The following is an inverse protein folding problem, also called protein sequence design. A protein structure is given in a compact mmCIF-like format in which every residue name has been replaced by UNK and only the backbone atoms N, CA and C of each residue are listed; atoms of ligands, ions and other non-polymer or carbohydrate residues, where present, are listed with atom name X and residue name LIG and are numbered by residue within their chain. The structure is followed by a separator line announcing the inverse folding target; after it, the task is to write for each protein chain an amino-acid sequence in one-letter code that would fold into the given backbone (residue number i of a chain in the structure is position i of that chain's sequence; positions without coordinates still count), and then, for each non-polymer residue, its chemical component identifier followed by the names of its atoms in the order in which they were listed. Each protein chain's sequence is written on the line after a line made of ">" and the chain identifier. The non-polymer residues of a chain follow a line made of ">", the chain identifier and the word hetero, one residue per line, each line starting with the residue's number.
data_IF_839061136061
#
_entry.id   IF_839061136061
#
_cell.length_a   1.000
_cell.length_b   1.000
_cell.length_c   1.000
_cell.angle_alpha   90.00
_cell.angle_beta   90.00
_cell.angle_gamma   90.00
#
_symmetry.space_group_name_H-M   'P 1'
#
loop_
_entity.id
_entity.type
_entity.pdbx_description
1 polymer ?
#
# COMPACT_ATOMS: atom_id res chain seq x y z
N UNK A 1 -24.55 -7.37 -5.28
CA UNK A 1 -23.27 -6.38 -5.47
C UNK A 1 -23.21 -5.34 -5.09
N UNK A 2 -21.55 -5.79 -3.62
CA UNK A 2 -21.85 -4.82 -3.19
C UNK A 2 -20.17 -3.87 -4.01
N UNK A 3 -21.34 -2.47 -4.44
CA UNK A 3 -20.56 -1.43 -4.95
C UNK A 3 -19.06 -0.92 -4.53
N UNK A 4 -17.83 -1.34 -5.21
CA UNK A 4 -16.55 -0.39 -4.47
C UNK A 4 -16.84 0.82 -4.53
N UNK A 5 -16.56 1.24 -3.08
CA UNK A 5 -16.43 2.51 -2.49
C UNK A 5 -15.85 3.54 -3.09
N UNK A 6 -14.64 2.69 -3.59
CA UNK A 6 -13.43 3.22 -4.42
C UNK A 6 -13.09 3.22 -5.65
N UNK A 7 -12.97 4.27 -6.69
CA UNK A 7 -12.07 4.25 -7.83
C UNK A 7 -10.93 4.08 -7.57
N UNK A 8 -10.20 3.56 -8.46
CA UNK A 8 -8.57 3.47 -9.29
C UNK A 8 -8.33 4.98 -9.46
N UNK A 9 -9.38 5.87 -9.98
CA UNK A 9 -8.90 7.23 -10.77
C UNK A 9 -7.45 7.52 -11.74
N UNK A 10 -7.03 8.59 -11.73
CA UNK A 10 -5.38 8.89 -11.97
C UNK A 10 -4.49 7.75 -12.11
N UNK A 11 -3.82 6.82 -12.59
CA UNK A 11 -3.00 5.67 -12.11
C UNK A 11 -1.58 6.73 -12.43
N UNK A 12 -0.59 6.89 -11.29
CA UNK A 12 0.35 7.87 -11.32
C UNK A 12 1.62 6.80 -11.07
N UNK A 13 1.38 5.33 -11.28
CA UNK A 13 2.65 4.21 -11.15
C UNK A 13 2.05 2.38 -11.63
N UNK A 14 2.78 1.93 -12.69
CA UNK A 14 2.39 0.63 -12.71
C UNK A 14 3.71 0.04 -12.66
N UNK A 15 3.47 -1.27 -12.34
CA UNK A 15 4.47 -2.14 -12.04
C UNK A 15 4.04 -3.54 -13.17
N UNK A 16 4.69 -4.52 -14.03
CA UNK A 16 4.62 -5.53 -14.17
C UNK A 16 5.59 -6.43 -13.66
N UNK A 17 5.13 -7.70 -12.66
CA UNK A 17 6.10 -8.94 -12.31
C UNK A 17 5.58 -10.26 -13.68
N UNK A 18 6.65 -11.00 -13.98
CA UNK A 18 6.67 -11.49 -14.43
C UNK A 18 7.04 -12.77 -13.50
N UNK A 19 6.42 -14.17 -13.17
CA UNK A 19 6.75 -15.14 -11.94
C UNK A 19 6.36 -16.79 -12.75
N UNK A 20 7.99 -17.44 -12.41
CA UNK A 20 7.41 -18.48 -13.11
C UNK A 20 7.81 -19.64 -11.38
N UNK A 21 6.87 -20.36 -11.78
CA UNK A 21 6.82 -21.54 -10.62
C UNK A 21 7.17 -23.33 -11.53
N UNK A 22 7.90 -23.89 -12.20
CA UNK A 22 7.79 -24.91 -13.32
C UNK A 22 7.14 -24.68 -14.05
N UNK A 23 6.14 -25.12 -14.83
CA UNK A 23 5.52 -24.63 -16.40
C UNK A 23 4.50 -23.71 -16.45
N UNK A 24 3.97 -23.37 -15.00
CA UNK A 24 3.10 -22.26 -14.02
C UNK A 24 4.03 -20.79 -14.33
N UNK A 25 3.15 -20.18 -15.09
CA UNK A 25 3.97 -19.01 -15.78
C UNK A 25 2.15 -17.60 -15.12
N UNK A 26 3.05 -16.69 -14.66
CA UNK A 26 1.93 -15.51 -13.75
C UNK A 26 2.56 -14.35 -14.85
N UNK A 27 1.73 -13.00 -14.85
CA UNK A 27 1.85 -12.25 -15.70
C UNK A 27 0.99 -10.84 -15.15
N UNK A 28 1.60 -10.28 -13.88
CA UNK A 28 0.55 -9.71 -12.94
C UNK A 28 0.96 -8.02 -13.53
N UNK A 29 0.12 -7.61 -13.43
CA UNK A 29 0.08 -5.66 -13.27
C UNK A 29 -0.42 -5.24 -12.28
N UNK A 30 0.68 -4.26 -11.36
CA UNK A 30 -0.31 -3.27 -10.51
C UNK A 30 -0.38 -2.23 -10.90
N UNK A 31 -1.10 -1.26 -10.76
CA UNK A 31 -1.38 0.09 -11.14
C UNK A 31 -1.94 0.80 -9.80
N UNK A 32 -1.28 1.82 -9.26
CA UNK A 32 -1.14 2.80 -8.13
C UNK A 32 -1.96 4.19 -8.77
N UNK A 33 -2.99 4.20 -8.34
CA UNK A 33 -3.95 5.09 -8.38
C UNK A 33 -3.27 6.74 -7.44
N UNK A 34 -3.49 7.57 -7.65
CA UNK A 34 -3.03 8.78 -7.16
C UNK A 34 -3.90 9.47 -5.67
N UNK A 35 -2.87 9.49 -4.82
CA UNK A 35 -3.50 9.13 -3.32
C UNK A 35 -4.45 10.47 -3.03
N UNK A 36 -5.13 10.16 -2.50
CA UNK A 36 -6.55 11.41 -2.12
C UNK A 36 -6.42 11.01 -0.48
N UNK A 37 -7.15 12.35 0.05
CA UNK A 37 -7.27 12.56 1.34
C UNK A 37 -9.29 11.45 1.69
N UNK A 38 -8.77 10.56 2.39
CA UNK A 38 -10.09 9.92 2.82
C UNK A 38 -11.20 10.53 3.46
N UNK A 39 -12.22 10.02 2.91
CA UNK A 39 -13.27 11.23 3.50
C UNK A 39 -13.92 10.74 4.84
N UNK A 40 -13.24 9.83 5.67
CA UNK A 40 -13.42 9.62 7.05
C UNK A 40 -12.36 10.39 7.15
N UNK A 41 -12.24 11.41 8.57
CA UNK A 41 -11.31 12.13 9.37
C UNK A 41 -9.73 11.42 9.85
N UNK A 42 -10.47 9.91 10.35
CA UNK A 42 -9.57 9.34 11.37
C UNK A 42 -8.38 8.78 10.33
N UNK A 43 -9.00 8.41 9.13
CA UNK A 43 -8.15 8.02 8.38
C UNK A 43 -6.91 8.49 7.06
N UNK A 44 -6.99 9.86 7.60
CA UNK A 44 -6.39 10.59 6.96
C UNK A 44 -6.65 10.66 5.19
N UNK A 45 -5.51 9.91 4.91
CA UNK A 45 -5.26 9.20 3.61
C UNK A 45 -5.32 8.01 2.79
N UNK A 46 -5.75 7.59 1.70
CA UNK A 46 -5.66 6.44 1.04
C UNK A 46 -5.20 6.26 -0.21
N UNK A 47 -4.68 5.63 -0.98
CA UNK A 47 -3.97 5.65 -2.26
C UNK A 47 -4.80 4.23 -2.82
N UNK A 48 -5.36 4.31 -3.66
CA UNK A 48 -6.36 2.94 -4.28
C UNK A 48 -5.48 2.42 -5.09
N UNK A 49 -5.27 1.05 -5.38
CA UNK A 49 -4.15 0.44 -6.17
C UNK A 49 -5.04 -0.98 -6.68
N UNK A 50 -4.89 -1.39 -7.88
CA UNK A 50 -5.18 -2.58 -8.55
C UNK A 50 -4.02 -3.79 -9.19
N UNK A 51 -4.44 -5.08 -8.94
CA UNK A 51 -3.62 -6.01 -9.11
C UNK A 51 -4.75 -6.67 -10.34
N UNK A 52 -3.97 -6.89 -11.23
CA UNK A 52 -4.52 -7.31 -12.87
C UNK A 52 -3.39 -8.75 -12.84
N UNK A 53 -4.14 -9.44 -13.99
CA UNK A 53 -3.66 -11.14 -14.13
C UNK A 53 -3.32 -11.87 -13.19
N UNK A 54 -4.04 -11.99 -12.04
CA UNK A 54 -4.68 -13.37 -10.89
C UNK A 54 -5.53 -13.83 -11.71
N UNK A 55 -5.65 -15.40 -11.75
CA UNK A 55 -6.51 -15.59 -12.39
C UNK A 55 -7.85 -15.62 -11.00
N UNK A 56 -8.75 -15.10 -10.85
CA UNK A 56 -9.50 -14.79 -9.75
C UNK A 56 -10.42 -13.38 -10.79
N UNK A 57 -11.50 -13.31 -11.15
CA UNK A 57 -12.68 -12.97 -11.84
C UNK A 57 -13.07 -11.45 -10.40
N UNK A 58 -13.17 -11.59 -9.15
CA UNK A 58 -13.13 -11.17 -8.41
C UNK A 58 -12.03 -10.30 -7.62
N UNK A 59 -11.00 -10.23 -8.20
CA UNK A 59 -9.73 -9.85 -7.74
C UNK A 59 -9.54 -9.01 -8.89
N UNK A 60 -9.13 -9.57 -9.96
CA UNK A 60 -8.66 -8.39 -11.08
C UNK A 60 -9.86 -7.02 -11.27
N UNK A 61 -11.19 -7.67 -11.01
CA UNK A 61 -12.16 -6.15 -11.02
C UNK A 61 -12.33 -5.22 -9.57
N UNK A 62 -11.21 -5.54 -8.55
CA UNK A 62 -11.15 -5.00 -7.63
C UNK A 62 -10.24 -3.92 -6.88
N UNK A 63 -11.23 -2.79 -6.95
CA UNK A 63 -9.97 -1.51 -6.29
C UNK A 63 -9.65 -1.63 -4.83
N UNK A 64 -8.28 -1.79 -4.46
CA UNK A 64 -7.86 -1.92 -3.28
C UNK A 64 -7.47 -0.08 -2.61
N UNK A 65 -7.38 -0.33 -1.41
CA UNK A 65 -6.84 0.70 -0.72
C UNK A 65 -5.52 0.44 0.37
N UNK A 66 -4.71 1.40 0.11
CA UNK A 66 -3.65 1.70 1.37
C UNK A 66 -4.19 3.01 1.90
N UNK A 67 -3.89 2.41 3.33
CA UNK A 67 -4.42 3.67 4.38
C UNK A 67 -3.36 4.04 5.16
N UNK A 68 -2.58 5.40 4.31
CA UNK A 68 -1.37 6.03 5.34
C UNK A 68 -1.93 7.92 6.06
N UNK A 69 -0.65 8.04 7.02
CA UNK A 69 -1.11 9.38 7.53
C UNK A 69 -1.04 10.59 6.49
N UNK A 70 -0.35 10.37 5.56
CA UNK A 70 -0.17 11.46 4.19
C UNK A 70 0.19 10.86 3.36
N UNK A 71 -0.18 11.37 1.83
CA UNK A 71 0.08 10.80 0.50
C UNK A 71 0.64 9.62 -0.16
N UNK A 72 2.36 10.15 0.78
CA UNK A 72 3.44 9.03 0.68
C UNK A 72 3.82 7.47 0.99
N UNK A 73 3.01 7.92 2.50
CA UNK A 73 2.71 6.68 3.54
C UNK A 73 1.36 6.21 2.70
N UNK A 74 0.50 6.44 2.05
CA UNK A 74 -0.59 5.79 1.72
C UNK A 74 -0.13 4.88 0.42
N UNK A 75 0.85 5.55 -0.59
CA UNK A 75 1.36 4.93 -1.58
C UNK A 75 2.35 3.69 -0.74
N UNK A 76 3.28 3.81 -0.14
CA UNK A 76 3.96 3.31 0.52
C UNK A 76 3.02 1.71 1.13
N UNK A 77 1.99 2.36 1.72
CA UNK A 77 1.10 0.89 2.14
C UNK A 77 0.28 0.83 1.33
N UNK A 78 0.16 1.10 0.16
CA UNK A 78 -0.51 0.02 -1.11
C UNK A 78 0.66 -0.88 -1.69
N UNK A 79 2.50 -0.59 -1.58
CA UNK A 79 3.05 -1.56 -2.16
C UNK A 79 3.32 -2.69 -0.98
N UNK A 80 2.49 -1.96 0.42
CA UNK A 80 3.05 -3.34 1.33
C UNK A 80 1.80 -4.27 1.13
N UNK A 81 0.37 -3.91 1.00
CA UNK A 81 -0.50 -4.35 0.95
C UNK A 81 -0.78 -5.69 -0.45
N UNK A 82 0.16 -4.94 -1.51
CA UNK A 82 0.07 -5.71 -2.62
C UNK A 82 1.23 -6.68 -2.53
N UNK A 83 2.59 -6.55 -2.01
CA UNK A 83 3.17 -7.30 -1.09
C UNK A 83 2.68 -8.89 -0.66
N UNK A 84 1.93 -8.05 0.28
CA UNK A 84 1.22 -9.31 1.52
C UNK A 84 0.20 -10.28 0.48
N UNK A 85 -0.44 -9.50 -0.50
CA UNK A 85 -1.65 -9.87 -1.02
C UNK A 85 -1.24 -10.89 -1.96
N UNK A 86 -0.22 -10.79 -2.86
CA UNK A 86 0.85 -11.68 -3.51
C UNK A 86 1.44 -12.42 -2.85
N UNK A 87 2.17 -12.77 -2.22
CA UNK A 87 2.79 -13.71 -1.37
C UNK A 87 2.01 -14.52 -0.97
N UNK A 88 0.77 -14.08 0.21
CA UNK A 88 -0.38 -14.72 0.37
C UNK A 88 -0.82 -16.00 -0.68
N UNK A 89 -1.22 -15.27 -2.12
CA UNK A 89 -1.99 -16.23 -2.89
C UNK A 89 -1.42 -16.69 -3.80
N UNK A 90 0.22 -16.62 -4.17
CA UNK A 90 0.70 -17.54 -4.45
C UNK A 90 1.21 -18.82 -3.51
N UNK A 91 2.12 -18.36 -2.38
CA UNK A 91 1.45 -19.33 -1.28
C UNK A 91 0.57 -20.51 -1.45
N UNK A 92 -1.10 -20.06 -1.61
CA UNK A 92 -2.05 -20.90 -1.80
C UNK A 92 -1.77 -21.62 -2.39
N UNK A 93 -1.47 -21.30 -4.31
CA UNK A 93 -1.48 -21.90 -4.94
C UNK A 93 0.06 -22.31 -4.80
N UNK A 94 0.85 -22.51 -4.38
CA UNK A 94 1.92 -23.42 -4.59
C UNK A 94 2.14 -23.71 -2.99
N UNK A 95 1.77 -24.56 -2.07
CA UNK A 95 1.95 -24.54 -1.05
C UNK A 95 3.54 -25.19 -0.67
N UNK A 96 4.24 -25.51 -1.31
CA UNK A 96 5.33 -26.25 -1.57
C UNK A 96 6.64 -24.94 -1.03
N UNK A 97 5.75 -23.51 -1.39
CA UNK A 97 6.77 -22.25 -1.15
C UNK A 97 6.44 -21.63 0.31
N UNK A 98 6.46 -22.71 1.48
CA UNK A 98 6.03 -22.50 2.81
C UNK A 98 6.86 -21.25 3.38
N UNK A 99 7.58 -20.44 3.09
CA UNK A 99 7.87 -18.86 3.52
C UNK A 99 8.22 -17.86 2.31
N UNK A 100 7.24 -17.71 1.66
CA UNK A 100 7.13 -16.63 0.67
C UNK A 100 6.64 -15.71 1.24
N UNK A 101 7.60 -14.63 1.17
CA UNK A 101 7.53 -12.96 1.39
C UNK A 101 7.78 -12.03 0.83
N UNK A 102 6.74 -10.88 1.16
CA UNK A 102 6.79 -9.45 0.30
C UNK A 102 8.14 -9.40 -0.33
N UNK A 103 8.99 -9.13 0.75
CA UNK A 103 10.09 -8.80 0.09
C UNK A 103 10.94 -9.74 -0.93
N UNK A 104 10.78 -10.72 -1.00
CA UNK A 104 11.26 -11.75 -1.80
C UNK A 104 10.53 -11.79 -3.26
N UNK A 105 9.36 -10.80 -3.42
CA UNK A 105 8.86 -9.82 -4.26
C UNK A 105 8.55 -8.67 -4.47
N UNK A 106 10.14 -8.32 -4.12
CA UNK A 106 10.89 -7.15 -4.10
C UNK A 106 9.77 -5.82 -3.72
N UNK A 107 8.84 -6.24 -2.86
CA UNK A 107 7.78 -5.16 -1.92
C UNK A 107 8.01 -5.17 -0.68
N UNK A 108 8.05 -3.65 -0.38
CA UNK A 108 8.25 -3.44 1.12
C UNK A 108 7.02 -4.71 2.15
N UNK A 109 7.98 -4.96 3.07
CA UNK A 109 7.84 -5.81 4.06
C UNK A 109 6.73 -5.01 5.41
N UNK A 110 6.16 -5.67 5.97
CA UNK A 110 5.39 -5.18 6.79
C UNK A 110 6.93 -4.90 7.77
N UNK A 111 7.13 -3.70 8.05
CA UNK A 111 7.62 -3.69 8.92
C UNK A 111 7.16 -3.91 10.27
N UNK A 112 7.14 -4.38 11.68
CA UNK A 112 6.24 -4.18 12.22
C UNK A 112 6.15 -3.09 13.61
N UNK A 113 6.65 -2.08 12.73
CA UNK A 113 6.28 -0.42 13.02
C UNK A 113 4.69 -0.02 13.52
N UNK A 114 4.08 -0.98 13.66
CA UNK A 114 2.59 -1.17 14.74
C UNK A 114 3.28 -0.11 15.76
N UNK A 115 4.75 -0.39 16.19
CA UNK A 115 4.90 0.60 17.39
C UNK A 115 6.06 1.62 16.81
N UNK A 116 6.05 2.67 15.50
CA UNK A 116 6.50 3.81 16.43
C UNK A 116 4.94 4.56 16.25
N UNK A 117 4.63 4.03 17.78
CA UNK A 117 3.52 5.39 18.43
C UNK A 117 4.46 6.40 17.78
N UNK A 118 3.42 7.49 17.47
CA UNK A 118 3.60 9.14 17.37
C UNK A 118 4.89 8.89 18.51
N UNK A 119 4.15 8.74 20.16
CA UNK A 119 5.10 9.37 20.87
C UNK A 119 6.38 8.53 20.79
N UNK A 120 6.33 7.31 20.57
CA UNK A 120 7.98 6.76 20.14
C UNK A 120 8.83 7.76 19.01
N UNK A 121 8.24 8.18 17.97
CA UNK A 121 8.60 8.82 17.05
C UNK A 121 9.04 10.15 17.75
N UNK A 122 8.22 11.05 18.17
CA UNK A 122 8.72 11.87 19.04
C UNK A 122 9.31 11.77 20.06
N UNK A 123 9.47 10.92 21.00
CA UNK A 123 10.60 10.34 21.85
C UNK A 123 12.04 10.69 21.47
N UNK A 124 12.21 9.56 20.36
CA UNK A 124 13.44 9.67 19.55
C UNK A 124 14.00 11.55 19.16
N UNK A 125 13.04 12.45 18.34
CA UNK A 125 12.97 13.51 18.06
C UNK A 125 13.42 14.41 19.79
N UNK A 126 12.71 14.26 20.73
CA UNK A 126 12.43 15.27 21.85
C UNK A 126 13.99 15.02 22.51
N UNK A 127 14.58 14.18 22.24
CA UNK A 127 16.22 13.62 22.49
C UNK A 127 16.87 14.90 22.08
N UNK A 128 16.73 15.47 21.12
CA UNK A 128 17.33 16.36 20.13
C UNK A 128 16.64 17.64 20.82
N UNK A 129 17.55 18.63 21.07
CA UNK A 129 17.16 20.23 21.01
C UNK A 129 16.38 21.08 19.95
N UNK A 130 15.65 20.02 19.00
CA UNK A 130 15.19 20.60 18.00
C UNK A 130 13.49 20.60 17.42
N UNK A 131 13.07 21.34 17.11
CA UNK A 131 11.16 21.26 16.92
C UNK A 131 11.21 20.46 15.50
N UNK A 132 10.23 20.01 15.42
CA UNK A 132 9.98 19.41 14.19
C UNK A 132 8.57 19.77 13.95
N UNK A 133 8.13 21.11 12.74
CA UNK A 133 6.88 20.98 12.67
C UNK A 133 6.75 20.96 10.54
N UNK A 134 5.48 20.50 10.67
CA UNK A 134 5.21 19.60 9.19
C UNK A 134 4.24 20.83 8.57
N UNK A 135 4.60 21.29 8.01
CA UNK A 135 3.67 22.22 6.37
C UNK A 135 2.35 21.11 5.70
N UNK A 136 1.47 20.83 6.20
CA UNK A 136 0.40 20.43 5.42
C UNK A 136 0.21 21.44 4.67
N UNK A 137 0.02 21.52 3.15
CA UNK A 137 -0.39 21.89 1.93
C UNK A 137 -1.49 21.09 1.85
N UNK A 138 -2.88 21.53 1.86
CA UNK A 138 -4.19 21.45 0.89
C UNK A 138 -4.14 22.62 -0.18
N UNK A 139 -5.11 21.93 -0.81
CA UNK A 139 -5.32 22.80 -2.22
C UNK A 139 -6.09 24.06 -1.90
N UNK A 140 -6.83 23.99 -0.32
CA UNK A 140 -7.20 24.77 0.19
C UNK A 140 -6.90 25.60 1.42
N UNK A 141 -5.89 25.30 2.16
CA UNK A 141 -5.69 26.04 2.96
C UNK A 141 -4.07 25.46 3.84
N UNK A 142 -3.09 26.53 4.18
CA UNK A 142 -1.92 26.02 4.98
C UNK A 142 -1.62 26.33 6.64
N UNK A 143 -1.81 25.07 7.13
CA UNK A 143 -1.39 25.16 8.63
C UNK A 143 -0.61 24.52 8.90
N UNK A 144 0.47 25.11 10.40
CA UNK A 144 1.12 24.22 10.74
C UNK A 144 0.94 23.06 12.12
N UNK A 145 1.05 21.65 12.00
CA UNK A 145 1.09 20.77 13.20
C UNK A 145 1.94 20.59 13.81
#
# INVERSE_FOLDING_TARGET
>A
MQKNRYELGEVIAERQLRIQFGKEKYEITIQIGKPKQHPEPDLNWYCPFQILGVPSEQIASKIFTGIGFDALDAIHQAFVCVGLFLSSYLQRKHPELKRLSPGDLDFPQVTTSRRIRWEEFLKRFRKKKFTVEWKVSSAESESWI
#
